data_IF_082833974880
#
_entry.id   IF_082833974880
#
_cell.length_a   1.000
_cell.length_b   1.000
_cell.length_c   1.000
_cell.angle_alpha   90.00
_cell.angle_beta   90.00
_cell.angle_gamma   90.00
#
_symmetry.space_group_name_H-M   'P 1'
#
loop_
_entity.id
_entity.type
_entity.pdbx_description
1 polymer ?
#
# COMPACT_ATOMS: atom_id res chain seq x y z
N UNK A 1 -1.33 11.34 17.88
CA UNK A 1 -0.58 10.63 16.99
C UNK A 1 -1.67 9.78 16.89
N UNK A 2 -2.09 9.53 15.20
CA UNK A 2 -2.58 8.66 15.16
C UNK A 2 -2.05 7.03 15.21
N UNK A 3 -3.32 5.83 15.53
CA UNK A 3 -2.79 4.57 15.22
C UNK A 3 -2.82 4.08 14.24
N UNK A 4 -2.60 3.11 13.42
CA UNK A 4 -3.12 2.21 12.38
C UNK A 4 -2.60 1.19 12.66
N UNK A 5 -3.36 -0.12 12.45
CA UNK A 5 -3.13 -1.28 12.44
C UNK A 5 -3.01 -2.02 10.57
N UNK A 6 -2.22 -2.47 10.11
CA UNK A 6 -1.99 -2.95 8.53
C UNK A 6 -2.09 -4.74 9.10
N UNK A 7 -2.88 -4.88 8.32
CA UNK A 7 -2.86 -6.29 8.60
C UNK A 7 -2.33 -7.13 7.56
N UNK A 8 -1.77 -7.93 7.28
CA UNK A 8 -1.40 -8.59 5.81
C UNK A 8 -1.67 -10.09 5.80
N UNK A 9 -2.65 -10.29 4.96
CA UNK A 9 -2.94 -11.51 4.75
C UNK A 9 -2.82 -12.82 4.89
N UNK A 10 -3.05 -13.98 5.27
CA UNK A 10 -2.35 -15.50 5.03
C UNK A 10 -1.34 -14.74 5.97
N UNK A 11 -0.33 -16.21 5.30
CA UNK A 11 1.04 -16.45 5.57
C UNK A 11 1.50 -17.75 6.60
N UNK A 12 2.93 -18.20 6.68
CA UNK A 12 3.38 -19.45 7.13
C UNK A 12 2.82 -20.38 6.05
N UNK A 13 1.99 -21.20 6.79
CA UNK A 13 1.60 -22.25 6.05
C UNK A 13 0.35 -22.28 5.89
N UNK A 14 -0.54 -20.99 5.75
CA UNK A 14 -1.35 -20.68 4.85
C UNK A 14 -0.95 -19.50 3.28
N UNK A 15 -1.16 -19.72 2.44
CA UNK A 15 -0.54 -19.64 0.80
C UNK A 15 -1.57 -18.41 0.55
N UNK A 16 -2.80 -18.76 1.02
CA UNK A 16 -4.16 -17.74 0.92
C UNK A 16 -4.12 -18.53 -0.66
N UNK A 17 -4.61 -17.56 -1.81
CA UNK A 17 -5.06 -18.30 -2.92
C UNK A 17 -3.73 -17.85 -3.60
N UNK A 18 -3.86 -18.94 -4.79
CA UNK A 18 -2.35 -19.90 -5.51
C UNK A 18 -2.70 -19.09 -7.15
N UNK A 19 -2.08 -18.03 -7.83
CA UNK A 19 -1.96 -18.13 -9.16
C UNK A 19 -1.52 -18.86 -9.88
N UNK A 20 -2.22 -19.28 -11.03
CA UNK A 20 -1.72 -20.48 -12.19
C UNK A 20 -0.49 -20.75 -12.24
N UNK A 21 0.72 -19.77 -11.82
CA UNK A 21 1.94 -19.98 -11.96
C UNK A 21 2.97 -19.98 -10.75
N UNK A 22 1.68 -20.27 -9.82
CA UNK A 22 2.47 -20.84 -8.15
C UNK A 22 3.05 -19.67 -7.77
N UNK A 23 2.77 -18.20 -7.96
CA UNK A 23 2.48 -17.68 -7.14
C UNK A 23 1.44 -17.33 -5.73
N UNK A 24 1.88 -17.45 -4.97
CA UNK A 24 1.20 -17.42 -3.59
C UNK A 24 0.67 -15.85 -3.00
N UNK A 25 -0.69 -15.63 -2.63
CA UNK A 25 -0.99 -14.07 -2.28
C UNK A 25 -0.51 -13.50 -0.70
N UNK A 26 0.08 -14.61 -0.17
CA UNK A 26 0.44 -14.68 1.10
C UNK A 26 1.90 -13.59 0.65
N UNK A 27 2.65 -14.14 -0.33
CA UNK A 27 4.20 -13.65 -0.75
C UNK A 27 3.95 -11.81 -0.86
N UNK A 28 3.07 -12.08 -2.39
CA UNK A 28 3.09 -10.95 -2.89
C UNK A 28 1.87 -9.59 -1.67
N UNK A 29 1.20 -9.43 -0.97
CA UNK A 29 0.92 -9.08 -0.12
C UNK A 29 2.11 -8.54 1.48
N UNK A 30 2.76 -9.74 1.02
CA UNK A 30 4.14 -9.66 1.84
C UNK A 30 5.02 -8.59 1.68
N UNK A 31 4.77 -8.79 0.25
CA UNK A 31 5.96 -7.87 -0.10
C UNK A 31 5.43 -6.40 -0.53
N UNK A 32 3.87 -6.17 -0.87
CA UNK A 32 3.82 -4.73 -0.86
C UNK A 32 3.68 -4.50 0.78
N UNK A 33 3.28 -4.87 2.28
CA UNK A 33 3.50 -4.56 3.14
C UNK A 33 4.78 -3.90 3.95
N UNK A 34 6.21 -4.71 2.91
CA UNK A 34 7.22 -4.48 3.55
C UNK A 34 7.61 -3.02 3.15
N UNK A 35 7.23 -3.10 1.62
CA UNK A 35 7.17 -1.67 1.12
C UNK A 35 6.19 -0.23 1.58
N UNK A 36 5.37 -0.39 2.22
CA UNK A 36 4.71 -0.19 2.62
C UNK A 36 5.18 0.61 4.37
N UNK A 37 5.40 -0.86 4.90
CA UNK A 37 6.03 -0.35 6.00
C UNK A 37 7.20 1.35 6.33
N UNK A 38 8.40 0.64 5.02
CA UNK A 38 9.75 1.84 4.83
C UNK A 38 8.79 2.95 4.77
N UNK A 39 7.42 3.44 3.32
CA UNK A 39 7.05 4.54 2.94
C UNK A 39 6.41 4.99 4.53
N UNK A 40 5.82 4.67 5.25
CA UNK A 40 5.17 5.55 6.47
C UNK A 40 6.36 5.72 7.33
N UNK A 41 7.13 5.51 7.29
CA UNK A 41 8.43 5.81 8.47
C UNK A 41 8.46 7.43 8.50
N UNK A 42 8.33 8.31 7.28
CA UNK A 42 8.44 9.37 7.42
C UNK A 42 7.00 10.64 8.10
N UNK A 43 6.34 9.99 8.85
CA UNK A 43 5.07 10.51 9.11
C UNK A 43 4.74 9.96 10.38
N UNK A 44 4.32 11.10 11.31
CA UNK A 44 3.34 11.03 12.81
C UNK A 44 2.38 10.39 12.37
N UNK A 45 2.76 8.65 12.26
CA UNK A 45 1.81 8.31 12.24
C UNK A 45 2.00 6.64 13.55
N UNK A 46 1.68 5.93 14.28
CA UNK A 46 2.17 5.51 14.95
C UNK A 46 1.89 3.87 13.97
N UNK A 47 2.22 3.33 13.71
CA UNK A 47 1.77 1.97 12.67
C UNK A 47 2.16 0.48 13.30
N UNK A 48 1.41 -0.85 13.54
CA UNK A 48 1.39 -1.82 13.74
C UNK A 48 1.11 -2.58 12.75
N UNK A 49 2.21 -3.71 12.19
CA UNK A 49 2.07 -4.75 10.75
C UNK A 49 1.65 -6.00 11.79
N UNK A 50 0.29 -6.69 11.77
CA UNK A 50 0.35 -8.05 11.78
C UNK A 50 1.36 -8.64 11.77
N UNK A 51 1.58 -9.00 10.19
CA UNK A 51 3.30 -9.19 10.34
C UNK A 51 4.04 -8.93 8.84
N UNK A 52 5.08 -8.79 9.75
CA UNK A 52 6.56 -8.84 8.51
C UNK A 52 7.32 -9.50 7.92
N UNK A 53 7.27 -10.76 8.58
CA UNK A 53 7.72 -12.32 7.98
C UNK A 53 6.54 -13.12 7.53
N UNK A 54 7.19 -14.09 6.77
CA UNK A 54 5.97 -15.38 6.70
C UNK A 54 5.89 -16.01 7.64
N UNK A 55 4.67 -15.13 8.35
CA UNK A 55 4.14 -16.17 9.81
C UNK A 55 2.91 -16.37 9.67
N UNK A 56 2.04 -17.36 10.63
CA UNK A 56 0.66 -17.42 10.13
C UNK A 56 0.41 -17.12 11.61
N UNK A 57 -1.11 -16.35 10.97
CA UNK A 57 -1.81 -15.45 12.39
C UNK A 57 -3.63 -16.21 11.37
N UNK A 58 -3.63 -16.36 13.05
CA UNK A 58 -5.07 -16.52 12.82
C UNK A 58 -6.07 -15.55 12.66
N UNK A 59 -7.29 -15.61 12.25
CA UNK A 59 -8.09 -14.69 12.29
C UNK A 59 -8.72 -13.81 13.50
N UNK A 60 -8.66 -14.36 14.85
CA UNK A 60 -8.73 -14.14 15.78
C UNK A 60 -7.34 -12.86 16.68
N UNK A 61 -6.00 -13.41 16.25
CA UNK A 61 -5.23 -13.27 16.78
C UNK A 61 -4.71 -12.08 15.97
N UNK A 62 -4.96 -11.88 14.55
CA UNK A 62 -5.03 -10.28 14.08
C UNK A 62 -6.42 -9.20 14.44
N UNK A 63 -7.45 -9.80 14.07
CA UNK A 63 -8.31 -8.60 15.39
C UNK A 63 -7.79 -8.60 16.57
N UNK A 64 -7.42 -9.48 17.26
CA UNK A 64 -6.90 -9.04 19.00
C UNK A 64 -5.65 -7.81 18.93
N UNK A 65 -4.65 -8.30 17.75
CA UNK A 65 -3.35 -7.32 17.67
C UNK A 65 -3.85 -5.91 17.54
N UNK A 66 -5.05 -5.89 16.47
CA UNK A 66 -5.55 -3.89 15.81
C UNK A 66 -6.61 -3.68 17.64
N UNK A 67 -6.78 -4.85 18.40
CA UNK A 67 -8.01 -3.96 19.59
C UNK A 67 -7.19 -3.53 20.82
N UNK A 68 -5.83 -4.55 20.31
CA UNK A 68 -4.69 -4.82 22.20
C UNK A 68 -4.02 -2.98 21.57
N UNK A 69 -3.83 -2.67 20.40
CA UNK A 69 -2.87 -2.05 20.11
C UNK A 69 -3.95 -0.65 20.44
N UNK A 70 -5.28 -0.81 20.55
CA UNK A 70 -6.39 0.68 20.54
C UNK A 70 -6.05 1.24 18.87
N UNK A 71 -6.15 1.25 17.83
CA UNK A 71 -5.72 1.97 16.32
C UNK A 71 -7.27 2.27 16.11
N UNK A 72 -6.93 3.47 15.71
CA UNK A 72 -7.87 4.44 15.06
C UNK A 72 -8.61 3.79 13.62
N UNK A 73 -8.03 3.32 13.01
CA UNK A 73 -7.75 2.22 11.41
C UNK A 73 -7.66 0.96 11.51
N UNK A 74 -8.05 0.27 11.01
CA UNK A 74 -7.89 -1.25 10.36
C UNK A 74 -8.25 -1.19 8.88
N UNK A 75 -6.60 -1.64 8.55
CA UNK A 75 -6.39 -2.14 7.05
C UNK A 75 -5.74 -3.86 7.00
N UNK A 76 -6.94 -4.03 6.41
CA UNK A 76 -6.45 -5.55 5.45
C UNK A 76 -6.55 -5.57 4.10
N UNK A 77 -4.81 -5.98 3.55
CA UNK A 77 -4.18 -6.00 2.54
C UNK A 77 -4.60 -8.19 2.24
N UNK A 78 -4.98 -7.88 1.05
CA UNK A 78 -5.59 -9.27 0.20
C UNK A 78 -5.60 -9.16 -1.37
N UNK A 79 -4.98 -10.43 -1.66
CA UNK A 79 -5.76 -10.62 -3.02
C UNK A 79 -7.08 -11.42 -3.90
N UNK A 80 -7.55 -10.91 -4.36
CA UNK A 80 -8.97 -11.88 -4.83
C UNK A 80 -8.75 -13.68 -5.52
N UNK A 81 -9.35 -13.94 -5.61
CA UNK A 81 -9.60 -15.24 -6.57
C UNK A 81 -10.77 -15.26 -7.29
N UNK A 82 -11.47 -15.32 -8.53
CA UNK A 82 -12.52 -16.12 -8.53
C UNK A 82 -12.33 -17.42 -9.75
N UNK A 83 -13.46 -18.23 -9.47
CA UNK A 83 -13.51 -19.72 -10.65
C UNK A 83 -13.48 -18.88 -11.78
N UNK A 84 -13.87 -17.94 -12.55
CA UNK A 84 -13.54 -17.75 -13.77
C UNK A 84 -12.62 -16.66 -14.06
N UNK A 85 -11.27 -17.38 -14.61
CA UNK A 85 -9.86 -16.75 -14.33
C UNK A 85 -9.89 -15.69 -15.20
N UNK A 86 -10.96 -14.85 -15.98
CA UNK A 86 -11.08 -13.82 -16.58
C UNK A 86 -11.35 -12.83 -15.82
N UNK A 87 -12.00 -12.76 -14.81
CA UNK A 87 -12.11 -11.52 -13.69
C UNK A 87 -10.84 -11.09 -13.42
N UNK A 88 -11.13 -9.91 -13.24
CA UNK A 88 -9.91 -8.90 -12.68
C UNK A 88 -10.80 -7.77 -11.85
N UNK A 89 -9.52 -6.60 -10.95
CA UNK A 89 -10.15 -5.21 -10.60
C UNK A 89 -10.10 -5.12 -9.75
N UNK A 90 -10.28 -3.74 -8.67
CA UNK A 90 -10.11 -3.71 -7.41
C UNK A 90 -11.35 -3.64 -6.33
N UNK A 91 -10.85 -3.90 -5.41
CA UNK A 91 -12.30 -4.24 -4.62
C UNK A 91 -12.13 -3.94 -2.77
N UNK A 92 -12.44 -3.31 -2.11
CA UNK A 92 -12.49 -2.84 -0.78
C UNK A 92 -13.51 -3.42 -0.02
N UNK A 93 -13.71 -4.16 1.24
CA UNK A 93 -14.57 -4.38 1.67
C UNK A 93 -14.44 -3.31 3.15
N UNK A 94 -15.72 -3.47 3.64
CA UNK A 94 -16.36 -2.63 4.94
C UNK A 94 -17.02 -3.45 5.90
N UNK A 95 -17.45 -3.49 7.22
CA UNK A 95 -18.42 -4.37 7.75
C UNK A 95 -19.29 -3.26 7.78
N UNK A 96 -19.41 -1.89 7.68
CA UNK A 96 -20.48 -1.07 7.72
C UNK A 96 -20.12 0.48 6.62
N UNK A 97 -20.71 1.06 6.16
CA UNK A 97 -21.24 1.99 5.65
C UNK A 97 -20.79 3.66 6.63
N UNK A 98 -20.95 3.26 7.87
CA UNK A 98 -21.52 4.47 9.07
C UNK A 98 -20.24 5.28 9.45
N UNK A 99 -18.85 4.89 9.09
CA UNK A 99 -17.82 5.94 8.74
C UNK A 99 -17.72 6.73 7.41
N UNK A 100 -18.10 8.06 7.59
CA UNK A 100 -17.42 8.79 6.16
C UNK A 100 -15.98 8.79 5.73
N UNK A 101 -15.24 9.34 6.79
CA UNK A 101 -13.76 9.54 6.51
C UNK A 101 -13.46 7.84 6.27
N UNK A 102 -14.02 6.79 6.34
CA UNK A 102 -13.07 5.55 5.96
C UNK A 102 -13.89 5.07 4.61
N UNK A 103 -15.31 5.24 4.33
CA UNK A 103 -16.26 5.51 2.96
C UNK A 103 -15.50 6.38 2.26
N UNK A 104 -14.89 7.44 2.52
CA UNK A 104 -14.29 8.17 1.36
C UNK A 104 -12.79 7.60 1.17
N UNK A 105 -11.97 7.33 1.99
CA UNK A 105 -10.62 6.22 2.18
C UNK A 105 -10.64 5.36 1.15
N UNK A 106 -11.58 4.57 1.25
CA UNK A 106 -12.01 2.74 0.90
C UNK A 106 -12.57 3.26 -0.48
N UNK A 107 -13.22 4.42 -1.30
CA UNK A 107 -13.27 4.74 -2.39
C UNK A 107 -12.11 5.19 -3.37
N UNK A 108 -11.20 6.21 -2.72
CA UNK A 108 -10.36 6.38 -3.88
C UNK A 108 -9.21 5.15 -3.19
N UNK A 109 -9.22 4.66 -2.73
CA UNK A 109 -8.23 3.29 -2.98
C UNK A 109 -8.88 2.46 -3.40
N UNK A 110 -9.74 2.24 -3.76
CA UNK A 110 -10.21 1.41 -4.79
C UNK A 110 -10.52 1.93 -6.28
N UNK A 111 -10.44 3.22 -6.70
CA UNK A 111 -10.15 3.96 -7.87
C UNK A 111 -8.66 3.78 -8.02
N UNK A 112 -7.84 4.60 -7.07
CA UNK A 112 -6.48 4.69 -7.29
C UNK A 112 -5.47 3.20 -7.91
N UNK A 113 -5.48 2.23 -6.87
CA UNK A 113 -4.99 1.09 -7.24
C UNK A 113 -6.04 0.06 -8.48
N UNK A 114 -7.02 0.59 -8.90
CA UNK A 114 -7.23 -0.03 -10.50
C UNK A 114 -6.97 0.90 -11.41
N UNK A 115 -6.38 2.61 -11.14
CA UNK A 115 -5.26 2.61 -12.31
C UNK A 115 -4.29 2.54 -12.50
N UNK A 116 -3.29 1.73 -11.70
CA UNK A 116 -2.32 1.56 -11.44
C UNK A 116 -2.27 0.08 -12.64
N UNK A 117 -2.96 -0.21 -12.77
CA UNK A 117 -3.22 -1.82 -13.48
C UNK A 117 -4.15 -1.80 -14.57
N UNK A 118 -4.71 -0.78 -15.02
CA UNK A 118 -6.11 -0.28 -15.93
C UNK A 118 -6.77 -1.52 -15.81
N UNK A 119 -7.27 -1.55 -14.49
CA UNK A 119 -8.13 -2.75 -14.59
C UNK A 119 -9.48 -2.32 -13.83
N UNK A 120 -11.13 -2.72 -14.18
CA UNK A 120 -12.10 -2.31 -13.43
C UNK A 120 -11.85 -1.99 -11.95
N UNK A 121 -12.62 -1.04 -11.53
CA UNK A 121 -12.92 -0.13 -9.89
C UNK A 121 -14.17 -1.12 -9.91
N UNK A 122 -14.13 -1.99 -8.83
CA UNK A 122 -15.21 -2.92 -8.60
C UNK A 122 -15.64 -2.51 -7.42
N UNK A 123 -15.35 -1.29 -7.02
CA UNK A 123 -15.76 -0.26 -5.73
C UNK A 123 -15.72 -0.82 -4.05
N UNK A 124 -16.68 -0.34 -3.24
CA UNK A 124 -16.51 -0.96 -2.01
C UNK A 124 -17.79 -1.55 -1.86
N UNK A 125 -17.75 -2.60 -0.86
CA UNK A 125 -18.81 -3.65 -0.85
C UNK A 125 -18.61 -3.96 1.16
N UNK A 126 -19.62 -4.40 1.28
CA UNK A 126 -20.23 -4.38 2.26
C UNK A 126 -20.12 -6.03 2.80
N UNK A 127 -19.50 -6.39 4.11
CA UNK A 127 -19.43 -7.70 4.19
C UNK A 127 -19.64 -7.76 5.85
N UNK A 128 -20.67 -8.81 6.64
CA UNK A 128 -20.71 -8.96 8.12
C UNK A 128 -20.21 -10.66 8.08
N UNK A 129 -19.36 -10.89 7.34
CA UNK A 129 -18.38 -12.40 7.03
C UNK A 129 -17.55 -12.03 7.68
N UNK A 130 -16.65 -11.04 7.03
CA UNK A 130 -15.31 -11.38 6.99
C UNK A 130 -14.89 -11.19 8.60
N UNK A 131 -13.89 -12.04 9.17
CA UNK A 131 -13.81 -11.66 10.29
C UNK A 131 -13.12 -10.97 10.56
N UNK A 132 -12.01 -10.10 10.15
CA UNK A 132 -10.96 -9.22 10.46
C UNK A 132 -11.78 -8.00 10.31
N UNK A 133 -13.22 -8.08 9.91
CA UNK A 133 -13.80 -6.46 9.74
C UNK A 133 -14.62 -6.57 11.16
N UNK A 134 -15.25 -8.14 11.12
CA UNK A 134 -16.07 -8.11 12.23
C UNK A 134 -15.76 -7.66 13.60
N UNK A 135 -14.63 -8.45 13.51
CA UNK A 135 -13.74 -8.64 15.28
C UNK A 135 -12.98 -7.22 15.52
N UNK A 136 -12.45 -6.44 14.63
CA UNK A 136 -12.22 -5.12 15.32
C UNK A 136 -13.25 -4.35 15.76
N UNK A 137 -12.68 -3.54 16.77
CA UNK A 137 -13.52 -2.25 17.18
C UNK A 137 -13.23 -1.42 16.30
N UNK A 138 -12.53 -0.77 15.79
CA UNK A 138 -12.07 0.40 15.00
C UNK A 138 -13.16 0.44 13.72
N UNK A 139 -13.16 1.15 13.01
CA UNK A 139 -13.41 1.09 11.58
C UNK A 139 -12.54 0.68 10.87
N UNK A 140 -12.91 -0.67 10.28
CA UNK A 140 -11.83 -1.67 9.23
C UNK A 140 -11.96 -1.93 8.00
N UNK A 141 -11.43 -1.66 7.22
CA UNK A 141 -11.15 -2.31 5.50
C UNK A 141 -10.24 -3.00 5.08
N UNK A 142 -11.07 -3.53 4.17
CA UNK A 142 -10.27 -4.72 3.58
C UNK A 142 -9.88 -4.49 1.93
N UNK A 143 -8.82 -4.73 1.39
CA UNK A 143 -8.38 -4.31 -0.09
C UNK A 143 -8.01 -5.65 -0.59
N UNK A 144 -9.16 -5.96 -1.75
CA UNK A 144 -8.46 -7.07 -3.23
C UNK A 144 -8.22 -6.32 -3.88
N UNK A 145 -6.67 -6.81 -4.32
CA UNK A 145 -5.67 -5.72 -4.81
C UNK A 145 -6.18 -5.94 -6.96
N UNK A 146 -6.58 -7.19 -6.92
CA UNK A 146 -7.27 -7.64 -8.23
C UNK A 146 -6.56 -9.20 -7.90
N UNK A 147 -6.98 -9.76 -8.85
CA UNK A 147 -7.51 -11.88 -9.13
C UNK A 147 -6.65 -12.23 -9.71
N UNK A 148 -5.78 -13.00 -8.13
CA UNK A 148 -4.64 -13.62 -8.72
C UNK A 148 -4.73 -15.15 -9.63
N UNK A 149 -5.97 -15.28 -9.55
CA UNK A 149 -6.45 -16.19 -10.17
C UNK A 149 -6.51 -16.23 -11.91
N UNK A 150 -6.46 -14.50 -12.15
CA UNK A 150 -6.61 -14.30 -13.57
C UNK A 150 -4.49 -13.59 -13.87
N UNK A 151 -4.24 -14.68 -15.18
CA UNK A 151 -2.92 -14.63 -15.34
C UNK A 151 -2.10 -13.80 -15.58
N UNK A 152 -2.57 -12.48 -16.18
CA UNK A 152 -2.52 -11.63 -16.09
C UNK A 152 -2.14 -10.73 -14.97
N UNK A 153 -3.07 -10.60 -13.83
CA UNK A 153 -2.90 -10.16 -12.57
C UNK A 153 -1.87 -10.81 -11.59
N UNK A 154 -1.99 -12.01 -11.94
CA UNK A 154 -0.59 -12.55 -11.45
C UNK A 154 0.70 -12.53 -11.92
N UNK A 155 1.09 -12.05 -13.21
CA UNK A 155 2.22 -11.14 -13.92
C UNK A 155 2.19 -10.09 -13.44
N UNK A 156 1.14 -9.31 -13.77
CA UNK A 156 1.36 -8.02 -12.94
C UNK A 156 2.01 -7.62 -11.36
N UNK A 157 1.97 -8.55 -10.59
CA UNK A 157 1.52 -8.55 -8.99
C UNK A 157 2.89 -8.76 -9.17
N UNK A 158 3.73 -9.75 -10.08
CA UNK A 158 4.70 -10.21 -9.63
C UNK A 158 6.00 -9.01 -9.87
N UNK A 159 5.55 -7.89 -10.33
CA UNK A 159 6.38 -6.80 -10.49
C UNK A 159 6.71 -6.03 -10.00
N UNK A 160 7.89 -5.77 -8.96
CA UNK A 160 8.41 -5.02 -8.39
C UNK A 160 8.01 -3.27 -8.19
N UNK A 161 7.99 -2.39 -9.48
CA UNK A 161 7.41 -1.66 -9.56
C UNK A 161 5.91 -1.26 -9.25
N UNK A 162 4.89 -2.57 -9.82
CA UNK A 162 3.70 -2.44 -9.57
C UNK A 162 3.45 -2.87 -7.26
N UNK A 163 3.99 -3.05 -7.19
CA UNK A 163 4.46 -3.76 -5.70
C UNK A 163 4.35 -2.30 -5.09
N UNK A 164 5.27 -1.85 -5.32
CA UNK A 164 5.69 -0.53 -4.70
C UNK A 164 4.60 0.92 -5.37
N UNK A 165 4.28 1.01 -6.50
CA UNK A 165 3.16 1.53 -7.01
C UNK A 165 2.10 1.50 -6.12
N UNK A 166 1.98 0.33 -5.48
CA UNK A 166 0.42 -0.07 -5.04
C UNK A 166 1.09 0.05 -3.39
N UNK A 167 1.79 0.06 -3.08
CA UNK A 167 2.24 0.45 -1.74
C UNK A 167 2.42 2.17 -1.46
N UNK A 168 3.28 2.61 -2.61
CA UNK A 168 2.60 4.16 -2.83
C UNK A 168 0.90 4.92 -2.61
N UNK A 169 0.22 4.36 -3.10
CA UNK A 169 -0.91 4.66 -3.58
C UNK A 169 -1.58 4.43 -1.98
N UNK A 170 -1.46 3.05 -1.36
CA UNK A 170 -1.94 3.16 -0.07
C UNK A 170 -1.59 4.12 0.78
N UNK A 171 -0.01 4.59 0.90
CA UNK A 171 0.68 5.43 1.84
C UNK A 171 -0.23 6.88 1.36
N UNK A 172 -0.64 7.54 0.47
CA UNK A 172 -1.19 8.33 0.37
C UNK A 172 -2.61 8.44 0.20
N UNK A 173 -2.91 7.41 0.63
CA UNK A 173 -4.65 7.57 0.95
C UNK A 173 -4.63 7.33 2.34
N UNK A 174 -3.84 7.00 2.95
CA UNK A 174 -3.65 6.83 4.42
C UNK A 174 -3.02 8.37 4.95
N UNK A 175 -2.38 8.84 4.38
CA UNK A 175 -1.87 10.56 4.09
C UNK A 175 -2.88 11.20 4.48
N UNK A 176 -3.92 10.66 3.55
CA UNK A 176 -5.31 11.82 3.47
C UNK A 176 -6.56 11.69 4.83
N UNK A 177 -6.35 10.22 4.86
CA UNK A 177 -7.07 9.68 6.38
C UNK A 177 -7.00 10.06 7.09
N UNK A 178 -5.36 9.93 7.83
CA UNK A 178 -5.43 10.71 9.13
C UNK A 178 -4.93 12.37 8.85
N UNK A 179 -5.05 12.70 7.98
CA UNK A 179 -4.71 14.36 7.25
C UNK A 179 -3.22 14.67 8.14
N UNK A 180 -2.42 13.98 8.00
CA UNK A 180 -0.96 13.80 7.82
C UNK A 180 -0.05 14.65 6.89
N UNK A 181 0.95 15.36 7.39
CA UNK A 181 2.07 16.06 6.64
C UNK A 181 3.19 15.42 6.93
N UNK A 182 4.11 15.20 5.46
CA UNK A 182 5.15 14.40 5.96
C UNK A 182 6.37 15.55 6.85
N UNK A 183 6.79 14.42 7.60
CA UNK A 183 7.75 15.12 8.58
C UNK A 183 8.69 15.50 8.04
N UNK A 184 9.04 16.70 7.52
CA UNK A 184 9.80 17.76 7.08
C UNK A 184 11.22 17.39 8.19
N UNK A 185 11.64 16.30 8.05
CA UNK A 185 12.97 16.02 8.36
C UNK A 185 14.11 17.39 7.35
N UNK A 186 15.08 18.72 8.33
CA UNK A 186 16.04 18.76 7.74
C UNK A 186 17.10 18.20 6.63
N UNK A 187 16.65 17.03 5.94
CA UNK A 187 17.45 16.18 5.42
C UNK A 187 17.60 16.43 3.77
N UNK A 188 18.25 17.69 3.55
CA UNK A 188 18.92 17.88 2.32
C UNK A 188 19.33 16.44 1.18
N UNK A 189 17.96 15.95 0.42
CA UNK A 189 18.58 14.97 -0.40
C UNK A 189 19.50 15.84 -1.60
N UNK A 190 20.54 15.53 -1.55
CA UNK A 190 21.49 15.82 -3.07
C UNK A 190 21.44 15.01 -4.31
N UNK A 191 20.93 15.47 -5.10
CA UNK A 191 20.89 14.76 -6.82
C UNK A 191 21.81 15.21 -7.39
N UNK A 192 23.01 14.15 -7.47
CA UNK A 192 23.82 14.22 -8.69
C UNK A 192 23.73 14.10 -9.92
N UNK A 193 23.62 14.83 -10.80
CA UNK A 193 23.20 15.60 -12.22
C UNK A 193 24.19 15.02 -13.59
N UNK A 194 25.80 14.89 -13.21
CA UNK A 194 26.41 14.57 -13.45
C UNK A 194 28.00 14.54 -12.96
N UNK A 195 28.66 14.10 -13.59
CA UNK A 195 30.22 13.74 -12.75
C UNK A 195 30.96 14.67 -14.44
N UNK A 196 32.20 15.51 -14.48
CA UNK A 196 32.59 16.31 -15.55
C UNK A 196 33.79 16.30 -15.38
N UNK A 197 34.80 16.22 -16.52
CA UNK A 197 36.25 16.33 -16.38
C UNK A 197 36.95 17.69 -16.52
N UNK A 198 35.47 18.72 -17.31
CA UNK A 198 36.14 20.09 -17.68
C UNK A 198 35.03 21.09 -16.91
N UNK A 199 35.76 21.60 -16.00
CA UNK A 199 35.12 22.73 -15.29
C UNK A 199 34.00 23.52 -15.69
N UNK A 200 33.72 24.03 -17.33
CA UNK A 200 33.17 24.63 -17.61
C UNK A 200 32.13 23.87 -18.35
N UNK A 201 32.43 22.73 -18.03
CA UNK A 201 30.89 21.73 -18.94
C UNK A 201 30.26 21.29 -17.49
N UNK A 202 31.14 21.56 -15.65
CA UNK A 202 30.40 21.52 -14.89
C UNK A 202 29.22 22.91 -14.83
N UNK A 203 30.09 24.02 -14.83
CA UNK A 203 29.16 25.01 -15.06
C UNK A 203 27.98 25.18 -15.59
N UNK A 204 28.37 24.78 -16.91
CA UNK A 204 27.16 24.93 -18.24
C UNK A 204 26.03 24.00 -17.55
N UNK A 205 25.89 22.89 -16.91
CA UNK A 205 25.26 22.26 -16.22
C UNK A 205 24.49 22.86 -15.19
N UNK A 206 25.17 23.57 -14.38
CA UNK A 206 24.49 24.12 -13.74
C UNK A 206 23.69 24.91 -13.85
N UNK A 207 24.00 25.87 -15.00
CA UNK A 207 23.60 26.82 -15.42
C UNK A 207 22.26 26.39 -15.77
N UNK A 208 22.52 25.23 -16.77
CA UNK A 208 20.79 24.39 -17.61
C UNK A 208 19.99 24.22 -16.16
N UNK A 209 20.50 23.65 -14.93
CA UNK A 209 19.80 23.39 -13.85
C UNK A 209 18.96 24.72 -13.03
N UNK A 210 19.75 25.48 -12.83
CA UNK A 210 18.89 26.88 -12.61
C UNK A 210 18.05 27.21 -13.33
N UNK A 211 18.45 27.32 -14.75
CA UNK A 211 16.95 27.87 -15.99
C UNK A 211 15.51 26.80 -15.74
N UNK A 212 16.14 25.42 -15.28
CA UNK A 212 14.88 24.75 -15.12
C UNK A 212 14.05 24.69 -13.76
N UNK A 213 14.94 25.73 -12.83
CA UNK A 213 14.00 25.74 -11.42
C UNK A 213 14.81 25.42 -10.52
N UNK A 214 16.22 24.73 -10.71
CA UNK A 214 16.92 24.17 -9.38
C UNK A 214 17.79 25.60 -9.02
N UNK A 215 17.23 25.68 -8.38
CA UNK A 215 18.25 27.64 -8.14
C UNK A 215 19.15 27.23 -6.96
N UNK A 216 19.08 26.20 -6.43
CA UNK A 216 20.35 26.58 -5.73
C UNK A 216 21.74 24.98 -5.83
N UNK A 217 21.17 24.87 -7.57
CA UNK A 217 22.35 24.38 -8.41
C UNK A 217 23.97 24.70 -7.95
N UNK A 218 24.85 23.72 -7.54
CA UNK A 218 25.95 24.61 -7.66
C UNK A 218 27.16 23.32 -7.97
N UNK A 219 28.70 23.28 -7.99
CA UNK A 219 29.24 22.43 -8.36
C UNK A 219 30.04 21.93 -6.61
N UNK A 220 30.04 20.46 -6.24
CA UNK A 220 30.89 19.98 -5.58
C UNK A 220 32.66 19.97 -5.86
#
# INVERSE_FOLDING_TARGET
>A
MGKLVIDLGHGGHDPGAIGPNKTHEADVVLAIGKELNELLKGYELEVKFTRLSNVYLSLSERAKIANDFKADYFLSIHINSATDSSVRGVEVWQYSNKNDKLNKFSNCLCEDVSKIFNVRNRGVKLSQKLSVLKNTNMPAALIEVDFISNVNAERDLNVSSNIKAVALVIRDNLIDLFGLEAVTSDVLYKVCIGAFKDKNNAINQVILAKDKGFKDAYII
#
